data_IF_517480778978
#
_entry.id   IF_517480778978
#
_cell.length_a   1.000
_cell.length_b   1.000
_cell.length_c   1.000
_cell.angle_alpha   90.00
_cell.angle_beta   90.00
_cell.angle_gamma   90.00
#
_symmetry.space_group_name_H-M   'P 1'
#
loop_
_entity.id
_entity.type
_entity.pdbx_description
1 polymer ?
#
# COMPACT_ATOMS: atom_id res chain seq x y z
N UNK A 1 -29.59 -12.60 15.32
CA UNK A 1 -28.19 -11.44 15.66
C UNK A 1 -29.19 -10.43 15.20
N UNK A 2 -29.74 -9.40 16.40
CA UNK A 2 -30.21 -8.10 15.41
C UNK A 2 -30.07 -6.72 14.69
N UNK A 3 -29.87 -6.10 14.37
CA UNK A 3 -29.78 -5.35 13.22
C UNK A 3 -28.85 -4.21 14.00
N UNK A 4 -28.80 -3.78 15.55
CA UNK A 4 -28.27 -3.05 16.19
C UNK A 4 -26.51 -3.61 16.15
N UNK A 5 -26.69 -5.10 16.33
CA UNK A 5 -25.18 -5.95 16.64
C UNK A 5 -24.62 -6.06 15.34
N UNK A 6 -25.09 -6.39 14.39
CA UNK A 6 -24.42 -5.93 13.02
C UNK A 6 -24.08 -4.86 12.70
N UNK A 7 -24.35 -3.64 13.00
CA UNK A 7 -23.82 -2.53 12.69
C UNK A 7 -22.63 -2.26 13.65
N UNK A 8 -23.26 -2.14 15.15
CA UNK A 8 -21.56 -2.38 15.63
C UNK A 8 -20.83 -3.28 15.50
N UNK A 9 -20.61 -4.54 15.25
CA UNK A 9 -20.20 -5.50 14.57
C UNK A 9 -18.87 -5.26 13.22
N UNK A 10 -19.54 -4.30 12.72
CA UNK A 10 -19.00 -3.88 11.22
C UNK A 10 -18.56 -2.32 11.17
N UNK A 11 -19.02 -1.81 12.54
CA UNK A 11 -18.15 -0.71 12.77
C UNK A 11 -16.62 -0.93 13.31
N UNK A 12 -16.81 -1.90 14.71
CA UNK A 12 -15.42 -2.31 14.78
C UNK A 12 -14.35 -3.05 13.82
N UNK A 13 -14.92 -3.67 12.68
CA UNK A 13 -14.25 -4.31 12.30
C UNK A 13 -13.93 -3.25 11.25
N UNK A 14 -14.47 -2.23 10.96
CA UNK A 14 -14.16 -0.59 10.26
C UNK A 14 -12.87 -0.07 10.96
N UNK A 15 -13.10 -0.22 12.15
CA UNK A 15 -11.80 0.94 12.99
C UNK A 15 -10.60 -0.09 13.30
N UNK A 16 -10.64 -0.79 12.63
CA UNK A 16 -9.27 -1.33 12.28
C UNK A 16 -8.60 -1.84 11.65
N UNK A 17 -9.40 -1.44 10.09
CA UNK A 17 -9.32 -2.03 9.03
C UNK A 17 -7.90 -1.22 8.02
N UNK A 18 -8.88 0.36 8.47
CA UNK A 18 -8.09 1.40 7.40
C UNK A 18 -6.86 1.49 8.53
N UNK A 19 -6.36 1.59 9.68
CA UNK A 19 -5.62 1.97 10.57
C UNK A 19 -4.25 1.07 10.01
N UNK A 20 -4.80 -0.53 10.22
CA UNK A 20 -4.10 -1.68 9.51
C UNK A 20 -3.70 -0.59 8.05
N UNK A 21 -4.11 -0.60 7.21
CA UNK A 21 -3.59 -0.22 5.67
C UNK A 21 -2.57 0.99 5.84
N UNK A 22 -3.22 1.90 6.84
CA UNK A 22 -2.11 2.94 6.85
C UNK A 22 -0.74 2.86 7.59
N UNK A 23 -0.43 1.58 8.77
CA UNK A 23 0.56 1.15 9.11
C UNK A 23 0.94 0.55 8.14
N UNK A 24 1.08 -0.48 7.55
CA UNK A 24 1.60 -1.10 6.31
C UNK A 24 2.14 0.00 5.03
N UNK A 25 1.28 0.50 4.72
CA UNK A 25 2.02 1.84 3.68
C UNK A 25 3.40 3.14 4.33
N UNK A 26 2.93 2.94 5.17
CA UNK A 26 3.84 4.06 6.64
C UNK A 26 4.96 2.79 6.56
N UNK A 27 5.08 1.41 6.62
CA UNK A 27 6.02 0.59 6.60
C UNK A 27 7.22 0.24 5.68
N UNK A 28 6.12 0.64 4.82
CA UNK A 28 6.88 0.42 3.26
C UNK A 28 7.87 1.62 2.62
N UNK A 29 7.00 2.89 3.51
CA UNK A 29 7.80 4.15 3.15
C UNK A 29 9.05 4.28 3.84
N UNK A 30 9.04 3.60 5.24
CA UNK A 30 10.14 3.27 6.02
C UNK A 30 11.11 2.43 5.74
N UNK A 31 11.02 1.31 5.38
CA UNK A 31 11.36 0.76 4.37
C UNK A 31 12.35 0.94 3.67
N UNK A 32 12.35 1.77 2.40
CA UNK A 32 12.36 2.54 1.48
C UNK A 32 13.22 3.65 2.51
N UNK A 33 13.01 4.24 3.15
CA UNK A 33 14.08 5.32 3.89
C UNK A 33 15.25 4.29 4.14
N UNK A 34 14.94 2.98 4.70
CA UNK A 34 16.33 2.29 5.04
C UNK A 34 16.98 1.92 3.96
N UNK A 35 16.41 1.69 3.01
CA UNK A 35 17.12 1.21 1.55
C UNK A 35 17.94 2.44 0.97
N UNK A 36 17.38 3.13 0.93
CA UNK A 36 18.27 4.50 0.29
C UNK A 36 19.46 4.96 1.59
N UNK A 37 18.94 4.80 2.91
CA UNK A 37 20.02 5.45 3.51
C UNK A 37 21.10 4.41 3.74
N UNK A 38 20.80 3.26 3.68
CA UNK A 38 22.23 2.06 3.58
C UNK A 38 22.78 2.05 2.04
N UNK A 39 22.41 2.76 1.15
CA UNK A 39 22.89 2.87 -0.55
C UNK A 39 23.42 4.06 -0.37
N UNK A 40 23.32 5.08 0.38
CA UNK A 40 23.78 6.34 0.13
C UNK A 40 25.67 6.60 1.47
N UNK A 41 24.64 5.65 2.62
CA UNK A 41 26.08 5.72 3.45
C UNK A 41 27.14 4.78 2.46
N UNK A 42 26.69 3.94 2.11
CA UNK A 42 28.04 3.28 0.86
C UNK A 42 28.55 3.82 -0.14
N UNK A 43 27.92 4.58 -0.47
CA UNK A 43 28.12 6.06 -1.58
C UNK A 43 29.72 6.46 -1.03
N UNK A 44 28.84 7.49 0.30
CA UNK A 44 29.43 8.61 0.68
C UNK A 44 30.97 7.96 1.31
N UNK A 45 31.02 6.96 2.08
CA UNK A 45 32.46 6.66 3.05
C UNK A 45 32.72 5.95 1.89
N UNK A 46 33.11 5.36 0.46
CA UNK A 46 33.64 4.96 -0.48
C UNK A 46 33.99 3.22 -0.10
N UNK A 47 33.45 2.59 0.89
CA UNK A 47 33.29 1.27 0.92
C UNK A 47 32.92 0.13 -0.31
N UNK A 48 33.51 -1.05 -0.01
CA UNK A 48 32.93 -1.52 -1.41
C UNK A 48 31.99 -2.23 -1.53
N UNK A 49 31.55 -2.27 -2.95
CA UNK A 49 29.92 -2.77 -2.99
C UNK A 49 29.39 -3.75 -2.24
N UNK A 50 29.93 -5.05 -2.18
CA UNK A 50 29.42 -5.98 -1.24
C UNK A 50 29.76 -5.65 0.02
N UNK A 51 30.12 -4.26 0.99
CA UNK A 51 29.77 -4.28 1.94
C UNK A 51 28.13 -3.64 2.28
N UNK A 52 27.48 -4.27 2.65
CA UNK A 52 26.08 -4.02 3.59
C UNK A 52 24.89 -4.81 2.42
N UNK A 53 25.67 -5.33 1.16
CA UNK A 53 24.39 -5.93 0.21
C UNK A 53 23.51 -6.89 0.57
N UNK A 54 24.37 -7.94 1.51
CA UNK A 54 23.26 -8.90 2.22
C UNK A 54 22.46 -7.96 2.98
N UNK A 55 22.21 -7.18 3.92
CA UNK A 55 21.67 -6.23 4.65
C UNK A 55 20.22 -5.77 3.73
N UNK A 56 20.84 -4.77 2.11
CA UNK A 56 19.99 -4.19 1.91
C UNK A 56 19.29 -5.26 0.55
N UNK A 57 19.33 -6.53 0.60
CA UNK A 57 18.42 -7.44 0.10
C UNK A 57 17.69 -7.79 0.42
N UNK A 58 17.95 -8.23 2.07
CA UNK A 58 17.09 -8.82 2.97
C UNK A 58 15.85 -8.07 3.36
N UNK A 59 16.13 -6.67 3.48
CA UNK A 59 15.57 -5.31 3.38
C UNK A 59 14.59 -5.32 2.45
N UNK A 60 14.96 -5.29 0.70
CA UNK A 60 14.22 -5.00 0.13
C UNK A 60 13.28 -6.34 -0.44
N UNK A 61 13.85 -7.33 0.14
CA UNK A 61 12.68 -9.20 0.37
C UNK A 61 11.59 -8.80 1.04
N UNK A 62 12.35 -7.74 2.63
CA UNK A 62 11.27 -7.79 3.67
C UNK A 62 9.74 -6.65 2.86
N UNK A 63 10.71 -5.68 2.35
CA UNK A 63 9.59 -4.91 1.42
C UNK A 63 8.50 -5.63 0.52
N UNK A 64 9.13 -6.55 -0.58
CA UNK A 64 8.11 -6.91 -1.54
C UNK A 64 7.19 -7.82 -0.32
N UNK A 65 7.45 -8.35 0.69
CA UNK A 65 6.39 -9.29 1.60
C UNK A 65 5.41 -8.03 2.10
N UNK A 66 5.66 -6.93 2.60
CA UNK A 66 4.49 -5.95 2.68
C UNK A 66 4.03 -5.20 1.68
N UNK A 67 4.51 -5.42 0.58
CA UNK A 67 3.43 -5.02 -0.40
C UNK A 67 2.89 -6.11 -1.23
N UNK A 68 2.68 -7.47 -0.97
CA UNK A 68 2.13 -8.34 -0.91
C UNK A 68 0.53 -8.32 0.26
N UNK A 69 1.09 -7.72 1.28
CA UNK A 69 0.23 -7.86 2.64
C UNK A 69 -0.96 -6.42 2.15
N UNK A 70 -0.05 -5.15 1.76
CA UNK A 70 -1.11 -4.31 1.44
C UNK A 70 -2.24 -4.70 0.49
N UNK A 71 -1.74 -5.69 -0.33
CA UNK A 71 -2.47 -6.33 -1.57
C UNK A 71 -3.65 -7.01 -0.91
N UNK A 72 -3.09 -7.70 -0.02
CA UNK A 72 -4.24 -8.45 0.55
C UNK A 72 -4.95 -7.96 1.50
N UNK A 73 -4.81 -6.69 2.38
CA UNK A 73 -5.82 -6.38 3.30
C UNK A 73 -6.51 -5.10 1.65
N UNK A 74 -6.08 -4.89 0.61
CA UNK A 74 -7.22 -4.66 -0.33
C UNK A 74 -8.20 -5.68 -0.50
N UNK A 75 -7.79 -6.48 -0.98
CA UNK A 75 -8.67 -7.74 -1.22
C UNK A 75 -9.75 -7.96 -0.20
N UNK A 76 -9.02 -7.84 1.39
CA UNK A 76 -9.73 -8.50 2.57
C UNK A 76 -11.11 -6.91 2.78
N UNK A 77 -10.41 -5.46 2.76
CA UNK A 77 -11.30 -4.99 2.62
C UNK A 77 -12.82 -4.81 1.31
N UNK A 78 -12.38 -5.33 0.13
CA UNK A 78 -13.18 -5.44 -0.80
C UNK A 78 -14.33 -6.82 0.12
N UNK A 79 -13.96 -7.93 0.33
CA UNK A 79 -14.50 -9.00 0.73
C UNK A 79 -15.49 -8.72 2.01
N UNK A 80 -15.02 -7.39 2.98
CA UNK A 80 -15.81 -7.20 3.46
C UNK A 80 -16.88 -6.30 3.61
N UNK A 81 -16.97 -5.27 2.37
CA UNK A 81 -17.85 -4.82 1.76
C UNK A 81 -18.99 -5.87 1.15
N UNK A 82 -18.20 -6.49 0.68
CA UNK A 82 -19.35 -7.66 -0.21
C UNK A 82 -20.45 -8.08 1.05
N UNK A 83 -19.88 -8.93 2.43
CA UNK A 83 -20.16 -9.61 3.46
C UNK A 83 -21.18 -8.40 4.10
N UNK A 84 -20.78 -7.46 4.44
CA UNK A 84 -21.91 -6.42 4.87
C UNK A 84 -22.78 -6.17 3.87
N UNK A 85 -22.95 -6.13 2.88
CA UNK A 85 -24.12 -6.20 1.84
C UNK A 85 -24.99 -7.92 2.32
N UNK A 86 -24.26 -8.76 2.30
CA UNK A 86 -24.74 -9.96 2.59
C UNK A 86 -25.54 -10.32 4.08
N UNK A 87 -25.39 -9.72 4.94
CA UNK A 87 -25.82 -9.24 6.54
C UNK A 87 -26.92 -8.27 6.43
N UNK A 88 -27.07 -7.08 5.36
CA UNK A 88 -27.86 -6.20 5.54
C UNK A 88 -27.24 -5.11 5.99
N UNK A 89 -25.99 -5.00 6.38
CA UNK A 89 -25.06 -3.81 6.64
C UNK A 89 -24.83 -2.87 5.54
N UNK A 90 -25.39 -2.05 5.20
CA UNK A 90 -25.07 -1.08 4.19
C UNK A 90 -23.53 -0.19 5.21
N UNK A 91 -22.73 -0.72 4.35
CA UNK A 91 -20.81 -0.33 4.54
C UNK A 91 -21.28 0.95 3.24
N UNK A 92 -21.67 2.14 3.68
CA UNK A 92 -22.28 3.10 3.01
C UNK A 92 -20.30 3.70 3.16
N UNK A 93 -19.81 4.01 2.25
CA UNK A 93 -18.81 5.21 2.44
C UNK A 93 -17.49 4.16 2.62
N UNK A 94 -16.79 3.57 1.98
CA UNK A 94 -15.08 3.80 1.46
C UNK A 94 -14.56 4.01 0.50
N UNK A 95 -13.74 4.99 -0.11
CA UNK A 95 -13.33 5.83 -1.02
C UNK A 95 -12.39 4.70 -2.32
N UNK A 96 -13.75 4.13 -3.10
CA UNK A 96 -13.11 4.21 -4.32
C UNK A 96 -14.28 4.08 -5.12
N UNK A 97 -15.43 4.41 -5.28
CA UNK A 97 -16.59 4.17 -5.80
C UNK A 97 -16.36 5.25 -7.35
N UNK A 98 -15.11 5.73 -7.65
CA UNK A 98 -14.53 6.43 -8.59
C UNK A 98 -13.76 4.94 -9.44
N UNK A 99 -14.20 4.75 -10.60
CA UNK A 99 -13.08 4.59 -11.70
C UNK A 99 -12.23 4.81 -11.44
N UNK A 100 -10.84 4.61 -11.60
CA UNK A 100 -9.63 5.77 -12.07
C UNK A 100 -10.16 6.35 -12.96
N UNK A 101 -10.29 7.91 -13.10
CA UNK A 101 -10.14 8.33 -13.92
C UNK A 101 -9.59 7.90 -15.24
N UNK A 102 -10.17 7.73 -16.71
CA UNK A 102 -9.75 7.51 -17.84
C UNK A 102 -8.92 8.14 -18.12
N UNK A 103 -7.62 7.91 -17.79
CA UNK A 103 -6.26 8.73 -18.32
C UNK A 103 -6.69 9.08 -19.80
N UNK A 104 -7.46 9.55 -20.79
CA UNK A 104 -7.78 10.07 -22.13
C UNK A 104 -6.48 9.82 -22.51
N UNK A 105 -5.29 9.05 -23.12
CA UNK A 105 -4.34 9.66 -23.73
C UNK A 105 -4.70 10.45 -24.85
N UNK A 106 -4.07 11.49 -24.22
CA UNK A 106 -3.85 13.14 -24.96
C UNK A 106 -2.66 12.81 -25.24
N UNK A 107 -2.32 11.73 -26.38
CA UNK A 107 -1.10 11.98 -27.35
C UNK A 107 -0.71 13.55 -27.80
N UNK A 108 -0.59 14.04 -27.11
CA UNK A 108 0.19 15.60 -27.46
C UNK A 108 1.75 15.45 -27.61
N UNK A 109 1.55 15.11 -29.13
CA UNK A 109 2.87 15.13 -29.68
C UNK A 109 3.75 16.31 -29.31
N UNK A 110 4.98 16.36 -28.14
CA UNK A 110 5.54 16.50 -27.20
C UNK A 110 6.66 15.83 -27.77
N UNK A 111 7.57 16.56 -28.68
CA UNK A 111 8.98 16.17 -28.26
C UNK A 111 9.71 16.24 -27.50
N UNK A 112 10.35 15.23 -26.66
CA UNK A 112 11.20 15.26 -25.72
C UNK A 112 12.34 15.12 -26.12
N UNK A 113 13.37 16.32 -26.43
CA UNK A 113 14.67 16.52 -26.89
C UNK A 113 15.54 15.33 -25.48
N UNK A 114 16.00 14.36 -26.16
CA UNK A 114 17.47 13.91 -25.32
C UNK A 114 18.23 15.64 -24.87
N UNK A 115 18.50 15.73 -23.32
CA UNK A 115 19.83 16.05 -22.86
C UNK A 115 20.77 15.23 -22.86
N UNK A 116 21.95 15.25 -24.06
CA UNK A 116 22.63 14.46 -23.19
C UNK A 116 23.74 15.20 -21.80
#
# INVERSE_FOLDING_TARGET
MMMHQKIAAAEEIRAQLLPTEDKIDEAIACSAQLIAAMIKARADTGVGAAIGHTAIAQVSAAQTQMVEARRALIRAHKALIEAGGDVGVLTTGYGDTSECPEIEETRTKGRLRAVG
#
